data_IF_609795958783
#
_entry.id   IF_609795958783
#
_cell.length_a   1.000
_cell.length_b   1.000
_cell.length_c   1.000
_cell.angle_alpha   90.00
_cell.angle_beta   90.00
_cell.angle_gamma   90.00
#
_symmetry.space_group_name_H-M   'P 1'
#
loop_
_entity.id
_entity.type
_entity.pdbx_description
1 polymer ?
#
# COMPACT_ATOMS: atom_id res chain seq x y z
N UNK A 1 -33.69 12.63 -18.67
CA UNK A 1 -33.76 12.10 -17.38
C UNK A 1 -32.85 10.59 -17.83
N UNK A 2 -32.89 9.80 -18.69
CA UNK A 2 -32.27 8.27 -18.79
C UNK A 2 -30.92 8.56 -18.75
N UNK A 3 -30.28 9.75 -19.31
CA UNK A 3 -28.62 10.11 -19.55
C UNK A 3 -27.97 9.61 -17.83
N UNK A 4 -28.86 10.70 -16.85
CA UNK A 4 -28.34 11.21 -15.77
C UNK A 4 -28.68 9.65 -14.41
N UNK A 5 -29.44 9.19 -15.06
CA UNK A 5 -29.51 7.36 -14.51
C UNK A 5 -27.97 6.72 -14.76
N UNK A 6 -27.91 6.40 -15.82
CA UNK A 6 -27.01 5.63 -16.42
C UNK A 6 -25.57 6.36 -16.04
N UNK A 7 -24.99 7.25 -15.95
CA UNK A 7 -23.82 8.03 -15.37
C UNK A 7 -23.94 7.60 -14.54
N UNK A 8 -24.84 8.19 -13.29
CA UNK A 8 -24.75 7.61 -12.09
C UNK A 8 -24.68 6.11 -11.50
N UNK A 9 -25.49 5.28 -12.62
CA UNK A 9 -24.83 3.50 -11.65
C UNK A 9 -23.47 3.26 -12.24
N UNK A 10 -23.01 4.17 -13.46
CA UNK A 10 -21.66 3.67 -13.86
C UNK A 10 -20.61 4.28 -12.74
N UNK A 11 -20.86 5.68 -12.18
CA UNK A 11 -19.78 5.91 -11.44
C UNK A 11 -19.89 4.93 -10.11
N UNK A 12 -21.12 4.39 -9.55
CA UNK A 12 -21.45 3.46 -8.63
C UNK A 12 -20.94 2.33 -8.48
N UNK A 13 -20.57 1.45 -10.16
CA UNK A 13 -19.67 0.80 -10.43
C UNK A 13 -18.36 0.96 -10.24
N UNK A 14 -18.27 1.96 -11.23
CA UNK A 14 -16.57 2.36 -10.49
C UNK A 14 -16.04 2.30 -9.14
N UNK A 15 -16.70 2.98 -8.62
CA UNK A 15 -16.28 3.13 -7.01
C UNK A 15 -16.15 1.70 -6.04
N UNK A 16 -17.30 1.26 -6.56
CA UNK A 16 -17.50 -0.56 -6.33
C UNK A 16 -15.86 -1.44 -6.71
N UNK A 17 -15.41 -1.45 -7.73
CA UNK A 17 -14.13 -1.71 -8.27
C UNK A 17 -13.07 -1.03 -7.62
N UNK A 18 -12.95 0.22 -7.65
CA UNK A 18 -11.92 0.57 -6.57
C UNK A 18 -12.02 0.22 -5.19
N UNK A 19 -13.30 0.23 -4.83
CA UNK A 19 -12.93 -0.59 -3.34
C UNK A 19 -12.66 -1.99 -3.16
N UNK A 20 -13.46 -2.84 -4.05
CA UNK A 20 -12.39 -4.23 -4.49
C UNK A 20 -11.10 -4.18 -4.47
N UNK A 21 -10.34 -3.28 -5.16
CA UNK A 21 -9.32 -3.23 -5.77
C UNK A 21 -8.53 -3.04 -4.44
N UNK A 22 -8.67 -2.18 -3.74
CA UNK A 22 -7.91 -0.92 -3.16
C UNK A 22 -8.18 -1.54 -1.29
N UNK A 23 -8.92 -1.89 -1.07
CA UNK A 23 -9.56 -1.80 -0.09
C UNK A 23 -9.96 -3.19 0.83
N UNK A 24 -10.47 -3.69 0.22
CA UNK A 24 -10.85 -5.00 0.28
C UNK A 24 -10.35 -6.37 0.37
N UNK A 25 -8.85 -6.28 -0.15
CA UNK A 25 -8.04 -7.44 0.58
C UNK A 25 -7.51 -7.01 1.82
N UNK A 26 -7.32 -5.87 2.03
CA UNK A 26 -7.06 -5.59 3.54
C UNK A 26 -8.42 -5.73 4.51
N UNK A 27 -9.22 -5.19 4.09
CA UNK A 27 -10.55 -5.53 5.22
C UNK A 27 -10.73 -6.96 4.66
N UNK A 28 -10.97 -7.95 4.31
CA UNK A 28 -10.83 -9.32 4.22
C UNK A 28 -9.44 -9.76 5.27
N UNK A 29 -8.56 -9.50 5.19
CA UNK A 29 -7.40 -10.16 6.05
C UNK A 29 -8.01 -9.59 7.88
N UNK A 30 -8.11 -8.68 7.81
CA UNK A 30 -7.84 -8.00 8.93
C UNK A 30 -8.99 -8.02 9.92
N UNK A 31 -10.11 -7.61 9.17
CA UNK A 31 -11.58 -7.53 9.93
C UNK A 31 -11.99 -9.01 9.70
N UNK A 32 -12.15 -9.59 8.68
CA UNK A 32 -12.88 -10.85 8.28
C UNK A 32 -11.49 -12.03 9.08
N UNK A 33 -10.66 -11.75 9.34
CA UNK A 33 -9.81 -12.68 10.00
C UNK A 33 -9.08 -14.01 8.79
N UNK A 34 -8.82 -13.09 7.77
CA UNK A 34 -8.75 -14.23 7.24
C UNK A 34 -6.54 -14.54 6.90
N UNK A 35 -6.90 -15.95 7.11
CA UNK A 35 -5.29 -16.36 8.08
C UNK A 35 -4.16 -16.06 6.86
N UNK A 36 -4.66 -15.62 5.49
CA UNK A 36 -3.10 -14.90 4.46
C UNK A 36 -4.01 -14.13 3.69
N UNK A 37 -3.03 -12.80 3.80
CA UNK A 37 -3.39 -12.01 2.86
C UNK A 37 -3.46 -12.30 1.09
N UNK A 38 -2.21 -13.06 0.80
CA UNK A 38 -2.34 -13.76 -0.40
C UNK A 38 -3.96 -14.31 -0.85
N UNK A 39 -4.30 -15.06 -0.05
CA UNK A 39 -5.89 -15.55 -0.11
C UNK A 39 -6.76 -14.19 -0.20
N UNK A 40 -6.94 -13.43 0.96
CA UNK A 40 -7.61 -12.53 0.58
C UNK A 40 -7.32 -11.72 -0.40
N UNK A 41 -6.21 -11.08 -1.12
CA UNK A 41 -5.94 -10.91 -2.49
C UNK A 41 -6.49 -11.63 -3.62
N UNK A 42 -6.26 -12.66 -3.48
CA UNK A 42 -7.31 -13.61 -4.64
C UNK A 42 -8.37 -13.59 -4.52
N UNK A 43 -9.15 -13.47 -3.09
CA UNK A 43 -10.54 -13.80 -3.65
C UNK A 43 -11.14 -11.83 -3.94
N UNK A 44 -10.47 -11.27 -3.74
CA UNK A 44 -10.63 -9.48 -4.16
C UNK A 44 -10.40 -9.70 -5.74
N UNK A 45 -9.63 -10.31 -5.99
CA UNK A 45 -8.84 -10.52 -7.47
C UNK A 45 -10.08 -11.34 -8.30
N UNK A 46 -10.58 -12.07 -7.97
CA UNK A 46 -11.63 -12.94 -8.21
C UNK A 46 -12.71 -12.21 -8.28
N UNK A 47 -13.05 -11.40 -7.49
CA UNK A 47 -14.82 -11.05 -6.89
C UNK A 47 -14.18 -9.55 -8.09
N UNK A 48 -13.05 -8.94 -8.08
CA UNK A 48 -12.92 -7.94 -9.40
C UNK A 48 -13.35 -8.65 -11.01
N UNK A 49 -12.84 -9.38 -10.84
CA UNK A 49 -12.69 -9.92 -12.29
C UNK A 49 -14.06 -10.48 -12.77
N UNK A 50 -15.09 -10.74 -11.80
CA UNK A 50 -16.63 -10.78 -12.06
C UNK A 50 -17.19 -9.91 -12.32
N UNK A 51 -17.08 -8.38 -11.75
CA UNK A 51 -17.64 -7.42 -11.69
C UNK A 51 -16.91 -6.84 -13.15
N UNK A 52 -15.42 -7.09 -13.35
CA UNK A 52 -14.95 -6.41 -14.53
C UNK A 52 -16.31 -6.45 -16.02
N UNK A 53 -16.17 -5.05 -16.85
CA UNK A 53 -16.56 -5.23 -17.86
C UNK A 53 -15.85 -5.78 -19.06
N UNK A 54 -14.41 -5.68 -19.38
CA UNK A 54 -13.31 -5.67 -19.83
C UNK A 54 -12.83 -6.85 -19.95
N UNK A 55 -13.03 -8.26 -20.27
CA UNK A 55 -12.07 -9.27 -19.80
C UNK A 55 -11.00 -9.21 -21.33
N UNK A 56 -11.36 -8.71 -22.09
CA UNK A 56 -9.63 -8.86 -22.78
C UNK A 56 -8.82 -8.33 -22.21
N UNK A 57 -7.31 -8.92 -22.92
CA UNK A 57 -5.92 -8.29 -22.50
C UNK A 57 -5.72 -7.55 -23.93
N UNK A 58 -5.16 -6.76 -23.83
CA UNK A 58 -4.10 -5.79 -24.79
C UNK A 58 -2.99 -7.15 -25.34
N UNK A 59 -2.72 -7.07 -26.26
CA UNK A 59 -1.51 -7.73 -27.11
C UNK A 59 -0.26 -7.60 -26.36
N UNK A 60 -0.01 -6.23 -25.90
CA UNK A 60 1.06 -5.98 -24.77
C UNK A 60 1.29 -5.75 -23.73
N UNK A 61 -0.02 -6.10 -23.00
CA UNK A 61 0.05 -6.29 -22.18
C UNK A 61 0.03 -7.99 -21.55
N UNK A 62 -0.27 -8.67 -22.69
CA UNK A 62 -0.12 -10.09 -22.36
C UNK A 62 1.19 -10.40 -22.51
N UNK A 63 1.59 -10.49 -23.44
CA UNK A 63 3.61 -10.28 -23.74
C UNK A 63 4.71 -9.56 -22.36
N UNK A 64 3.82 -8.82 -21.53
CA UNK A 64 4.42 -8.63 -20.24
C UNK A 64 4.18 -9.52 -19.28
N UNK A 65 3.06 -9.76 -19.23
CA UNK A 65 2.24 -11.01 -18.65
C UNK A 65 3.23 -12.19 -18.69
N UNK A 66 3.53 -12.96 -20.04
CA UNK A 66 3.90 -13.75 -20.59
C UNK A 66 5.85 -13.47 -19.83
N UNK A 67 6.34 -12.16 -20.13
CA UNK A 67 7.46 -12.25 -19.61
C UNK A 67 8.00 -12.18 -18.02
N UNK A 68 6.85 -11.36 -17.60
CA UNK A 68 6.70 -11.97 -15.73
C UNK A 68 6.98 -13.14 -15.84
N UNK A 69 6.07 -14.46 -16.43
CA UNK A 69 6.15 -15.49 -15.95
C UNK A 69 7.37 -16.43 -16.33
N UNK A 70 7.83 -16.04 -17.22
CA UNK A 70 9.37 -16.28 -17.21
C UNK A 70 10.05 -16.08 -16.54
N UNK A 71 9.99 -14.85 -16.24
CA UNK A 71 11.09 -13.97 -15.38
C UNK A 71 10.63 -15.14 -13.78
N UNK A 72 9.46 -15.35 -13.20
CA UNK A 72 9.17 -15.92 -12.34
C UNK A 72 9.50 -17.22 -12.15
N UNK A 73 9.52 -17.92 -13.14
CA UNK A 73 10.07 -19.51 -13.81
C UNK A 73 11.78 -19.18 -13.17
N UNK A 74 12.53 -18.35 -14.23
CA UNK A 74 13.65 -18.08 -13.69
C UNK A 74 14.11 -18.66 -12.65
N UNK A 75 13.26 -17.14 -11.70
CA UNK A 75 14.06 -16.59 -10.44
C UNK A 75 13.27 -18.72 -9.66
N UNK A 76 12.57 -18.80 -9.88
CA UNK A 76 12.48 -20.02 -8.97
C UNK A 76 13.62 -21.36 -9.34
N UNK A 77 14.55 -21.40 -10.69
CA UNK A 77 15.06 -22.06 -11.19
C UNK A 77 16.23 -21.93 -10.45
N UNK A 78 16.60 -20.58 -10.62
CA UNK A 78 17.88 -20.36 -9.24
C UNK A 78 17.73 -20.55 -7.82
N UNK A 79 16.22 -20.42 -7.00
CA UNK A 79 16.18 -20.91 -6.27
C UNK A 79 16.55 -22.15 -5.78
N UNK A 80 16.03 -23.15 -7.14
CA UNK A 80 16.63 -24.65 -6.92
C UNK A 80 18.15 -25.13 -6.77
N UNK A 81 18.48 -23.60 -7.46
CA UNK A 81 20.08 -24.09 -7.32
C UNK A 81 21.02 -23.93 -6.64
N UNK A 82 20.26 -23.20 -5.39
CA UNK A 82 20.93 -22.39 -4.32
C UNK A 82 20.33 -23.40 -3.30
N UNK A 83 18.99 -23.99 -3.63
CA UNK A 83 18.21 -24.16 -2.20
C UNK A 83 17.50 -25.00 -2.30
N UNK A 84 18.16 -26.51 -2.73
CA UNK A 84 17.33 -27.39 -3.41
C UNK A 84 16.19 -27.83 -2.46
N UNK A 85 16.42 -28.27 -1.06
CA UNK A 85 15.55 -29.22 0.08
C UNK A 85 14.30 -27.88 0.15
N UNK A 86 14.38 -26.38 -0.11
CA UNK A 86 13.23 -25.53 0.18
C UNK A 86 12.44 -24.89 -0.99
N UNK A 87 13.12 -24.94 -2.21
CA UNK A 87 13.08 -24.09 -3.30
C UNK A 87 11.66 -24.19 -4.09
N UNK A 88 10.86 -25.32 -3.49
CA UNK A 88 9.49 -25.64 -4.30
C UNK A 88 8.69 -25.73 -3.01
N UNK A 89 7.98 -24.95 -2.15
CA UNK A 89 7.17 -25.03 -1.39
C UNK A 89 5.51 -24.63 -1.73
N UNK A 90 4.74 -24.90 -1.69
CA UNK A 90 2.97 -24.21 -1.93
C UNK A 90 2.88 -22.99 -2.17
N UNK A 91 4.08 -22.33 -1.06
CA UNK A 91 3.76 -20.75 -0.78
C UNK A 91 4.59 -20.04 -2.19
N UNK A 92 5.73 -20.65 -2.35
CA UNK A 92 5.50 -20.15 -3.74
C UNK A 92 5.16 -20.45 -5.23
N UNK A 93 4.60 -21.82 -5.24
CA UNK A 93 3.45 -21.73 -6.45
C UNK A 93 2.09 -20.78 -6.29
N UNK A 94 1.54 -20.77 -4.81
CA UNK A 94 0.60 -19.11 -4.46
C UNK A 94 1.18 -18.09 -4.93
N UNK A 95 2.09 -18.10 -4.45
CA UNK A 95 2.60 -16.68 -4.76
C UNK A 95 2.54 -16.15 -6.12
N UNK A 96 3.11 -16.93 -7.05
CA UNK A 96 3.28 -17.01 -8.55
C UNK A 96 2.01 -16.57 -8.89
N UNK A 97 1.26 -17.79 -8.60
CA UNK A 97 -0.05 -17.54 -9.43
C UNK A 97 -0.83 -16.45 -9.09
N UNK A 98 -0.50 -16.12 -7.90
CA UNK A 98 -1.35 -14.39 -7.36
C UNK A 98 -1.02 -13.70 -7.92
N UNK A 99 0.79 -13.29 -8.09
CA UNK A 99 1.28 -12.15 -9.06
C UNK A 99 0.65 -12.39 -10.43
N UNK A 100 0.34 -13.50 -10.99
CA UNK A 100 0.04 -13.81 -12.65
C UNK A 100 -1.40 -13.27 -12.71
N UNK A 101 -2.43 -14.05 -11.67
CA UNK A 101 -3.50 -13.07 -11.48
C UNK A 101 -3.69 -12.03 -11.79
N UNK A 102 -3.00 -11.19 -10.60
CA UNK A 102 -3.34 -9.50 -10.19
C UNK A 102 -2.93 -8.79 -11.38
N UNK A 103 -1.33 -9.72 -12.18
CA UNK A 103 -0.98 -8.58 -13.49
C UNK A 103 -2.50 -8.83 -14.58
N UNK A 104 -3.09 -9.71 -14.57
CA UNK A 104 -3.99 -10.28 -15.65
C UNK A 104 -5.08 -9.54 -15.45
N UNK A 105 -5.84 -9.67 -14.10
CA UNK A 105 -6.65 -8.72 -13.61
C UNK A 105 -6.72 -7.16 -13.29
N UNK A 106 -5.06 -6.62 -13.09
CA UNK A 106 -4.99 -5.13 -13.22
C UNK A 106 -4.90 -4.42 -14.75
N UNK A 107 -4.65 -5.80 -15.33
CA UNK A 107 -5.28 -5.03 -17.24
C UNK A 107 -5.85 -5.15 -17.43
N UNK A 108 -6.75 -5.58 -17.08
CA UNK A 108 -8.61 -5.38 -17.43
C UNK A 108 -9.36 -4.88 -17.02
N UNK A 109 -8.75 -4.35 -15.52
CA UNK A 109 -9.09 -3.42 -15.09
C UNK A 109 -8.95 -2.21 -15.23
N UNK A 110 -7.66 -2.18 -15.55
CA UNK A 110 -7.23 -0.71 -16.22
C UNK A 110 -7.47 -0.16 -17.50
N UNK A 111 -8.03 -1.09 -18.40
CA UNK A 111 -8.78 -0.61 -19.93
C UNK A 111 -10.13 -1.03 -19.43
N UNK A 112 -10.79 -1.27 -18.73
CA UNK A 112 -12.29 -1.04 -18.27
C UNK A 112 -11.80 0.67 -17.85
N UNK A 113 -11.22 1.24 -16.82
CA UNK A 113 -11.13 2.66 -16.69
C UNK A 113 -10.64 3.62 -17.95
N UNK A 114 -9.94 2.97 -18.64
CA UNK A 114 -9.62 3.80 -19.90
C UNK A 114 -11.10 3.69 -20.56
N UNK A 115 -11.68 2.77 -20.98
CA UNK A 115 -12.68 2.78 -21.37
C UNK A 115 -14.23 4.13 -21.12
N UNK A 116 -13.61 4.53 -19.30
CA UNK A 116 -15.02 5.17 -19.10
C UNK A 116 -14.68 6.70 -19.28
N UNK A 117 -15.57 7.29 -19.16
CA UNK A 117 -15.75 8.77 -19.27
C UNK A 117 -14.87 9.53 -18.42
N UNK A 118 -13.88 10.64 -18.76
CA UNK A 118 -12.78 10.98 -17.62
C UNK A 118 -14.06 11.89 -16.57
N UNK A 119 -15.05 12.25 -17.27
CA UNK A 119 -15.85 12.84 -15.90
C UNK A 119 -16.57 11.75 -14.77
N UNK A 120 -16.82 10.70 -15.25
CA UNK A 120 -16.71 9.44 -14.32
C UNK A 120 -16.35 9.13 -13.62
N UNK A 121 -14.90 8.75 -14.46
CA UNK A 121 -13.58 8.60 -13.26
C UNK A 121 -13.37 9.50 -12.41
N UNK A 122 -13.49 10.68 -12.68
CA UNK A 122 -13.05 12.09 -11.54
C UNK A 122 -14.20 11.75 -10.36
N UNK A 123 -15.54 12.13 -10.58
CA UNK A 123 -16.22 11.64 -9.82
C UNK A 123 -16.05 10.76 -8.82
N UNK A 124 -16.01 9.82 -9.26
CA UNK A 124 -15.62 8.14 -8.78
C UNK A 124 -14.81 8.83 -7.73
N UNK A 125 -12.82 9.01 -8.56
CA UNK A 125 -12.18 9.17 -7.48
C UNK A 125 -12.31 10.25 -6.41
N UNK A 126 -12.95 11.52 -6.63
CA UNK A 126 -13.72 12.18 -5.60
C UNK A 126 -14.45 11.51 -4.65
N UNK A 127 -15.17 10.51 -4.99
CA UNK A 127 -16.05 10.34 -3.64
C UNK A 127 -15.37 8.67 -2.91
N UNK A 128 -14.44 8.35 -3.59
CA UNK A 128 -13.28 7.32 -2.93
C UNK A 128 -12.59 8.12 -2.20
N UNK A 129 -12.32 9.21 -2.25
CA UNK A 129 -10.83 10.42 -1.67
C UNK A 129 -11.79 10.58 -0.13
N UNK A 130 -13.30 10.98 -0.44
CA UNK A 130 -14.03 11.38 0.61
C UNK A 130 -13.93 10.59 1.59
N UNK A 131 -14.53 9.04 1.19
CA UNK A 131 -14.73 8.08 2.04
C UNK A 131 -13.39 7.26 2.38
N UNK A 132 -12.35 7.81 1.80
CA UNK A 132 -10.89 7.54 2.46
C UNK A 132 -11.00 8.66 3.87
N UNK A 133 -11.05 9.23 3.36
CA UNK A 133 -10.68 10.60 4.27
C UNK A 133 -12.04 10.29 6.03
N UNK A 134 -12.97 9.69 5.40
CA UNK A 134 -13.86 9.56 6.52
C UNK A 134 -13.46 8.47 7.52
N UNK A 135 -12.86 7.17 6.73
CA UNK A 135 -12.20 6.58 7.09
C UNK A 135 -11.30 6.87 8.47
N UNK A 136 -10.13 7.70 7.81
CA UNK A 136 -9.05 8.05 8.73
C UNK A 136 -9.83 9.09 9.89
N UNK A 137 -10.52 9.95 9.91
CA UNK A 137 -11.17 10.49 10.55
C UNK A 137 -11.95 10.01 11.53
N UNK A 138 -12.60 8.91 11.26
CA UNK A 138 -13.38 7.76 12.52
C UNK A 138 -12.25 6.77 13.19
N UNK A 139 -11.40 6.94 12.14
CA UNK A 139 -10.04 6.22 12.90
C UNK A 139 -9.14 6.85 13.60
N UNK A 140 -9.50 7.97 13.81
CA UNK A 140 -8.09 8.66 14.53
C UNK A 140 -9.35 8.96 15.77
N UNK A 141 -10.52 9.27 15.93
CA UNK A 141 -11.62 9.23 16.85
C UNK A 141 -11.46 8.30 17.60
N UNK A 142 -11.95 7.00 17.12
CA UNK A 142 -11.86 5.50 17.79
C UNK A 142 -10.52 5.40 18.65
N UNK A 143 -9.28 6.07 18.29
CA UNK A 143 -8.04 5.73 18.59
C UNK A 143 -7.75 6.60 19.95
N UNK A 144 -8.57 7.80 19.73
CA UNK A 144 -8.66 8.87 21.08
C UNK A 144 -9.36 8.34 22.07
N UNK A 145 -10.85 7.53 21.58
CA UNK A 145 -11.84 6.72 22.29
C UNK A 145 -11.17 5.69 23.31
N UNK A 146 -9.91 5.31 22.77
CA UNK A 146 -9.37 3.84 23.23
C UNK A 146 -10.08 2.45 22.94
N UNK A 147 -11.23 3.02 21.97
CA UNK A 147 -12.06 1.80 21.38
C UNK A 147 -11.18 0.93 20.44
N UNK A 148 -9.95 1.65 19.73
CA UNK A 148 -9.47 1.10 19.18
C UNK A 148 -7.65 0.48 19.53
N UNK A 149 -6.77 -0.41 20.30
CA UNK A 149 -5.84 -0.41 20.47
C UNK A 149 -5.13 -0.29 19.44
N UNK A 150 -3.66 0.54 19.75
CA UNK A 150 -2.39 0.53 19.25
C UNK A 150 -2.60 0.78 17.29
N UNK A 151 -2.27 1.83 17.03
CA UNK A 151 -2.33 2.40 15.58
C UNK A 151 -3.13 1.37 14.42
N UNK A 152 -3.95 0.66 14.90
CA UNK A 152 -5.12 -0.11 14.07
C UNK A 152 -5.81 0.88 13.30
N UNK A 153 -6.46 0.65 12.25
CA UNK A 153 -7.35 1.17 11.73
C UNK A 153 -8.69 0.31 11.31
N UNK A 154 -9.81 1.01 10.86
CA UNK A 154 -10.92 0.07 10.99
C UNK A 154 -11.06 -0.69 9.67
N UNK A 155 -10.23 -0.53 8.44
CA UNK A 155 -10.00 -1.51 7.12
C UNK A 155 -9.04 -1.68 7.06
N UNK A 156 -7.66 -1.09 7.59
CA UNK A 156 -6.49 -1.70 7.33
C UNK A 156 -6.03 -1.97 8.33
N UNK A 157 -4.71 -2.96 8.32
CA UNK A 157 -3.89 -3.53 9.19
C UNK A 157 -2.98 -2.54 10.16
N UNK A 158 -2.50 -1.65 9.18
CA UNK A 158 -2.05 -0.83 9.78
C UNK A 158 -2.09 1.20 8.94
N UNK A 159 -1.65 1.99 9.38
CA UNK A 159 -1.50 3.61 8.37
C UNK A 159 -0.86 3.27 7.30
N UNK A 160 0.31 2.24 7.19
CA UNK A 160 1.12 2.41 6.23
C UNK A 160 0.30 2.01 5.11
N UNK A 161 -0.56 0.60 4.90
CA UNK A 161 -1.32 0.62 3.99
C UNK A 161 -2.28 1.10 3.55
N UNK A 162 -2.96 1.95 4.64
CA UNK A 162 -3.79 2.95 4.43
C UNK A 162 -3.05 3.93 3.27
N UNK A 163 -1.65 4.56 4.13
CA UNK A 163 -1.14 5.63 2.97
C UNK A 163 -1.05 5.04 1.47
N UNK A 164 -0.61 3.80 1.47
CA UNK A 164 -0.58 3.40 0.06
C UNK A 164 -1.69 3.45 -0.85
N UNK A 165 -2.71 3.36 -0.07
CA UNK A 165 -3.97 3.54 -1.29
C UNK A 165 -4.29 4.78 -1.49
N UNK A 166 -4.24 6.01 0.40
CA UNK A 166 -4.75 7.29 0.32
C UNK A 166 -4.19 7.82 -0.91
N UNK A 167 -2.55 7.56 -1.08
CA UNK A 167 -1.54 8.94 -1.56
C UNK A 167 -2.08 8.89 -3.10
N UNK A 168 -1.94 7.97 -3.65
CA UNK A 168 -2.31 7.59 -5.53
C UNK A 168 -3.70 8.20 -5.26
N UNK A 169 -4.81 7.90 -4.69
CA UNK A 169 -6.06 8.87 -4.79
C UNK A 169 -5.95 10.31 -4.44
N UNK A 170 -5.24 10.77 -3.49
CA UNK A 170 -5.22 12.46 -3.33
C UNK A 170 -4.34 12.87 -4.70
N UNK A 171 -3.52 12.35 -5.01
CA UNK A 171 -2.29 12.54 -5.72
C UNK A 171 -3.61 13.30 -7.59
N UNK A 172 -4.67 11.72 -7.23
CA UNK A 172 -5.42 12.32 -8.77
C UNK A 172 -6.58 13.07 -8.53
N UNK A 173 -6.57 13.37 -7.03
CA UNK A 173 -7.66 14.74 -7.03
C UNK A 173 -7.10 15.72 -6.69
N UNK A 174 -5.85 16.14 -6.55
CA UNK A 174 -4.72 17.24 -6.89
C UNK A 174 -4.73 17.41 -7.95
N UNK A 175 -4.30 16.90 -8.81
CA UNK A 175 -4.24 16.74 -10.52
C UNK A 175 -5.41 18.01 -10.93
N UNK A 176 -6.60 17.49 -10.73
CA UNK A 176 -8.01 17.93 -11.35
C UNK A 176 -8.36 19.30 -10.02
N UNK A 177 -8.00 19.16 -9.10
CA UNK A 177 -8.27 19.99 -8.24
C UNK A 177 -7.63 21.64 -8.31
N UNK A 178 -8.36 22.90 -8.18
CA UNK A 178 -7.29 24.40 -8.41
C UNK A 178 -8.46 25.22 -7.37
N UNK A 179 -7.41 26.39 -7.18
CA UNK A 179 -8.06 27.72 -6.47
C UNK A 179 -8.12 26.85 -4.94
N UNK A 180 -8.94 27.45 -4.47
CA UNK A 180 -9.49 27.01 -2.45
C UNK A 180 -9.64 25.44 -2.40
N UNK A 181 -10.43 24.71 -2.93
CA UNK A 181 -10.47 23.20 -2.94
C UNK A 181 -8.95 22.82 -3.03
N UNK A 182 -7.96 22.91 -3.35
CA UNK A 182 -6.61 22.32 -3.43
C UNK A 182 -6.29 22.70 -1.82
N UNK A 183 -6.58 23.69 -1.35
CA UNK A 183 -5.85 24.19 0.30
C UNK A 183 -6.58 23.35 0.87
N UNK A 184 -8.05 22.73 0.88
CA UNK A 184 -9.21 22.34 1.28
C UNK A 184 -8.70 20.50 1.46
N UNK A 185 -7.87 20.17 0.16
CA UNK A 185 -7.58 18.45 0.16
C UNK A 185 -6.21 18.76 0.86
N UNK A 186 -5.23 19.38 1.07
CA UNK A 186 -3.82 19.59 1.40
C UNK A 186 -4.05 19.70 3.04
N UNK A 187 -4.75 20.25 3.08
CA UNK A 187 -5.23 20.95 4.73
C UNK A 187 -6.10 19.21 5.53
N UNK A 188 -6.87 18.73 4.74
CA UNK A 188 -7.75 17.71 5.12
C UNK A 188 -6.54 16.52 5.00
N UNK A 189 -5.85 16.33 4.14
CA UNK A 189 -4.52 15.02 4.04
C UNK A 189 -3.66 15.18 5.33
N UNK A 190 -3.04 16.50 5.19
CA UNK A 190 -2.58 16.67 6.29
C UNK A 190 -2.60 16.15 7.64
N UNK A 191 -3.86 16.98 8.22
CA UNK A 191 -4.42 17.18 9.05
C UNK A 191 -4.83 15.35 9.71
N UNK A 192 -5.40 14.45 8.61
CA UNK A 192 -5.76 13.18 8.55
C UNK A 192 -3.84 12.16 9.01
N UNK A 193 -3.33 12.40 8.48
CA UNK A 193 -1.80 12.33 8.12
C UNK A 193 -1.02 12.13 10.15
N UNK A 194 -1.30 13.53 10.09
CA UNK A 194 -0.69 13.85 11.49
C UNK A 194 -1.43 13.30 12.97
N UNK A 195 -3.06 12.96 12.21
CA UNK A 195 -3.82 12.70 13.36
C UNK A 195 -3.57 11.29 13.25
N UNK A 196 -3.36 10.55 12.91
CA UNK A 196 -2.89 9.04 12.86
C UNK A 196 -1.69 8.54 12.93
N UNK A 197 -0.46 9.42 12.87
CA UNK A 197 1.17 9.55 12.96
C UNK A 197 1.34 8.87 11.96
N UNK A 198 1.32 8.80 10.87
CA UNK A 198 2.02 8.38 9.15
C UNK A 198 2.57 8.82 8.77
N UNK A 199 4.04 8.60 9.00
CA UNK A 199 4.66 8.92 8.63
C UNK A 199 5.27 9.01 7.04
N UNK A 200 4.97 7.81 6.39
CA UNK A 200 4.18 7.37 4.63
C UNK A 200 3.99 8.15 3.89
N UNK A 201 2.46 8.46 5.07
CA UNK A 201 1.36 9.34 4.45
C UNK A 201 2.17 10.88 4.21
N UNK A 202 2.64 11.13 5.48
CA UNK A 202 3.60 12.86 5.43
C UNK A 202 4.32 13.02 4.23
N UNK A 203 4.78 12.23 4.08
CA UNK A 203 6.26 12.27 3.15
C UNK A 203 5.74 12.07 1.26
N UNK A 204 4.69 11.11 1.11
CA UNK A 204 3.75 11.40 0.08
C UNK A 204 3.15 12.75 -0.28
N UNK A 205 2.10 13.27 0.80
CA UNK A 205 1.77 14.28 0.65
C UNK A 205 2.62 15.39 0.08
N UNK A 206 4.08 15.68 0.73
CA UNK A 206 5.11 16.50 0.63
C UNK A 206 5.62 16.22 -0.78
N UNK A 207 5.84 15.28 -1.23
CA UNK A 207 6.08 14.88 -2.18
C UNK A 207 5.20 15.00 -3.35
N UNK A 208 4.04 15.03 -3.43
CA UNK A 208 2.99 15.33 -4.07
C UNK A 208 2.91 17.11 -4.55
N UNK A 209 3.57 17.87 -3.28
CA UNK A 209 3.56 18.86 -3.03
C UNK A 209 4.71 19.65 -4.51
N UNK A 210 5.83 19.01 -4.48
CA UNK A 210 6.84 19.19 -5.20
C UNK A 210 6.56 18.51 -6.35
N UNK A 211 6.05 17.94 -6.82
CA UNK A 211 5.71 17.17 -7.97
C UNK A 211 4.79 17.86 -9.06
N UNK A 212 3.84 18.31 -8.44
CA UNK A 212 2.28 19.50 -8.63
C UNK A 212 2.88 20.25 -8.70
N UNK A 213 3.67 21.02 -7.95
CA UNK A 213 4.11 22.89 -8.62
C UNK A 213 3.68 23.51 -8.82
N UNK A 214 1.86 23.49 -7.83
CA UNK A 214 0.75 23.89 -7.65
C UNK A 214 0.26 25.40 -6.91
N UNK A 215 1.55 24.89 -6.14
CA UNK A 215 1.72 25.74 -4.88
C UNK A 215 2.19 26.89 -4.29
N UNK A 216 2.21 28.07 -4.36
CA UNK A 216 2.82 29.21 -3.62
C UNK A 216 3.45 29.23 -2.01
N UNK A 217 4.89 29.40 -1.65
CA UNK A 217 5.11 29.63 0.14
C UNK A 217 3.94 30.10 0.63
N UNK A 218 3.02 31.02 0.22
CA UNK A 218 2.07 31.62 1.25
C UNK A 218 0.99 30.66 1.37
N UNK A 219 0.65 30.08 0.32
CA UNK A 219 -0.49 28.97 0.81
C UNK A 219 0.21 27.64 1.14
N UNK A 220 1.54 27.00 1.19
CA UNK A 220 2.43 26.62 2.20
C UNK A 220 2.09 26.25 3.65
N UNK A 221 1.87 27.56 3.97
CA UNK A 221 2.17 28.09 5.39
C UNK A 221 0.99 27.83 5.85
N UNK A 222 -0.41 28.11 5.10
CA UNK A 222 -2.13 28.16 5.34
C UNK A 222 -1.98 26.78 5.06
N UNK A 223 -1.47 25.95 4.61
CA UNK A 223 -1.62 24.23 4.68
C UNK A 223 -1.27 23.80 6.19
N UNK A 224 0.30 24.50 6.46
CA UNK A 224 0.46 23.34 7.51
C UNK A 224 0.06 23.96 8.88
N UNK A 225 -0.62 25.02 8.66
CA UNK A 225 -0.83 25.75 10.33
C UNK A 225 -2.59 25.17 10.30
N UNK A 226 -3.46 25.32 8.72
CA UNK A 226 -4.79 24.32 8.90
C UNK A 226 -4.31 22.83 9.21
N UNK A 227 -3.60 22.42 9.13
CA UNK A 227 -3.03 20.83 9.15
C UNK A 227 -2.96 20.76 10.58
N UNK A 228 -2.18 21.76 10.90
CA UNK A 228 -1.60 21.74 12.69
C UNK A 228 -2.91 21.67 13.65
N UNK A 229 -3.73 22.78 13.34
CA UNK A 229 -4.81 22.92 13.86
C UNK A 229 -5.87 21.81 13.75
N UNK A 230 -6.00 21.03 12.94
CA UNK A 230 -6.82 20.08 12.48
C UNK A 230 -6.39 18.56 13.30
N UNK A 231 -4.98 18.46 12.95
CA UNK A 231 -4.55 17.71 14.09
C UNK A 231 -4.99 17.71 15.09
N UNK A 232 -4.74 18.76 16.13
CA UNK A 232 -4.66 19.47 17.48
C UNK A 232 -6.12 18.92 18.03
N UNK A 233 -7.01 19.13 17.18
CA UNK A 233 -8.49 18.97 17.17
C UNK A 233 -8.68 17.26 17.65
N UNK A 234 -8.44 16.94 16.77
CA UNK A 234 -8.26 15.29 16.52
C UNK A 234 -7.70 14.30 17.07
N UNK A 235 -6.01 15.08 17.70
CA UNK A 235 -5.57 13.97 18.26
C UNK A 235 -4.39 14.62 18.98
N UNK A 236 -3.85 14.33 19.98
CA UNK A 236 -2.60 14.60 20.57
C UNK A 236 -1.55 14.21 19.79
N UNK A 237 -0.78 15.43 19.33
CA UNK A 237 0.28 15.11 18.58
C UNK A 237 1.49 14.69 19.47
N UNK A 238 2.18 13.19 18.89
CA UNK A 238 3.25 13.16 19.95
C UNK A 238 4.77 13.18 18.59
N UNK A 239 5.58 14.31 19.31
CA UNK A 239 6.64 14.45 18.07
C UNK A 239 7.50 13.38 18.54
N UNK A 240 7.85 12.71 18.93
CA UNK A 240 8.54 11.73 20.05
C UNK A 240 8.74 10.27 18.75
N UNK A 241 7.38 10.06 18.42
CA UNK A 241 7.05 9.15 17.27
C UNK A 241 7.85 9.65 16.07
N UNK A 242 8.09 10.66 15.72
CA UNK A 242 8.80 10.73 14.14
C UNK A 242 10.14 11.17 14.64
N UNK A 243 10.43 11.72 15.33
CA UNK A 243 12.03 11.77 15.89
C UNK A 243 12.62 10.44 15.92
N UNK A 244 12.12 9.59 16.64
CA UNK A 244 12.48 7.90 16.78
C UNK A 244 12.60 6.99 15.74
N UNK A 245 11.98 7.94 14.32
CA UNK A 245 11.76 7.02 13.46
C UNK A 245 12.86 7.38 12.37
N UNK A 246 13.62 8.92 12.18
CA UNK A 246 14.04 9.48 12.18
C UNK A 246 15.35 9.52 12.55
N UNK A 247 15.41 8.35 13.47
CA UNK A 247 16.76 8.14 13.81
C UNK A 247 17.48 6.97 13.44
N UNK A 248 18.11 6.79 12.35
CA UNK A 248 19.23 5.97 11.49
C UNK A 248 20.01 5.00 12.73
N UNK A 249 20.93 6.03 13.36
CA UNK A 249 21.69 5.77 14.19
C UNK A 249 21.82 4.30 15.16
N UNK A 250 21.17 4.84 16.05
CA UNK A 250 20.56 3.92 17.95
C UNK A 250 19.32 3.72 17.61
N UNK A 251 18.67 3.51 16.19
CA UNK A 251 17.17 2.74 16.40
C UNK A 251 17.12 1.67 17.32
N UNK A 252 15.96 1.77 18.14
CA UNK A 252 15.52 0.86 18.55
C UNK A 252 13.98 0.15 18.22
N UNK A 253 13.35 1.46 17.33
CA UNK A 253 12.49 1.20 16.15
C UNK A 253 12.18 0.36 15.84
N UNK A 254 11.36 -1.19 16.03
CA UNK A 254 11.29 -1.93 15.33
C UNK A 254 10.87 -2.47 13.50
N UNK A 255 10.22 -0.85 13.06
CA UNK A 255 9.75 -0.38 11.88
C UNK A 255 11.15 0.02 11.04
N UNK A 256 11.34 0.68 11.71
CA UNK A 256 13.16 0.89 11.24
C UNK A 256 13.97 -0.44 10.84
N UNK A 257 14.48 -0.69 11.98
CA UNK A 257 15.29 -2.06 12.07
C UNK A 257 14.56 -3.17 10.67
N UNK A 258 13.35 -3.31 10.58
CA UNK A 258 12.73 -4.47 9.79
C UNK A 258 13.11 -3.94 8.49
N UNK A 259 12.55 -2.59 8.27
CA UNK A 259 13.33 -1.93 6.98
C UNK A 259 14.64 -1.84 6.35
N UNK A 260 15.70 -1.55 7.23
CA UNK A 260 17.26 -1.41 6.94
C UNK A 260 17.69 -3.04 7.10
N UNK A 261 16.99 -4.04 7.78
CA UNK A 261 17.44 -5.35 7.57
C UNK A 261 16.78 -5.85 6.69
N UNK A 262 15.62 -5.65 6.08
CA UNK A 262 15.49 -6.00 4.57
C UNK A 262 15.96 -5.29 3.78
N UNK A 263 16.80 -3.88 3.38
CA UNK A 263 18.38 -3.68 2.51
C UNK A 263 19.14 -4.23 2.93
N UNK A 264 19.51 -4.91 3.66
CA UNK A 264 20.91 -5.56 4.55
C UNK A 264 20.86 -6.46 3.52
N UNK A 265 19.55 -7.48 3.87
CA UNK A 265 20.08 -8.83 3.19
C UNK A 265 19.70 -8.77 2.09
N UNK A 266 19.04 -7.89 1.38
CA UNK A 266 19.15 -7.82 -0.21
C UNK A 266 19.89 -7.32 -0.77
N UNK A 267 20.80 -6.98 -0.29
CA UNK A 267 22.78 -6.22 -0.84
C UNK A 267 23.78 -7.94 -0.02
N UNK A 268 22.87 -8.26 1.17
CA UNK A 268 24.36 -9.46 1.45
C UNK A 268 23.83 -11.12 0.46
N UNK A 269 22.98 -11.00 0.05
CA UNK A 269 22.71 -12.16 -0.70
C UNK A 269 22.44 -11.58 -2.44
N UNK A 270 22.80 -10.68 -2.80
CA UNK A 270 22.95 -9.86 -4.05
C UNK A 270 24.26 -10.00 -4.44
N UNK A 271 25.55 -9.84 -3.41
CA UNK A 271 26.83 -10.04 -3.57
C UNK A 271 27.07 -11.77 -2.84
N UNK A 272 26.43 -12.29 -1.98
CA UNK A 272 27.31 -14.12 -2.26
C UNK A 272 26.41 -14.24 -3.52
N UNK A 273 25.40 -14.42 -3.85
CA UNK A 273 24.99 -14.65 -5.49
C UNK A 273 25.48 -14.49 -6.48
N UNK A 274 26.60 -13.56 -6.27
CA UNK A 274 27.08 -12.92 -7.62
C UNK A 274 26.30 -12.24 -7.99
N UNK A 275 25.22 -11.56 -8.20
CA UNK A 275 24.09 -10.66 -8.66
C UNK A 275 23.27 -11.62 -9.06
N UNK A 276 22.63 -12.57 -9.03
CA UNK A 276 21.53 -13.45 -9.11
C UNK A 276 20.52 -13.64 -8.37
N UNK A 277 20.85 -12.92 -6.92
CA UNK A 277 19.98 -13.31 -6.18
C UNK A 277 19.94 -15.38 -5.74
N UNK A 278 18.94 -14.80 -4.56
CA UNK A 278 18.68 -16.32 -4.16
C UNK A 278 17.65 -16.99 -4.29
N UNK A 279 16.59 -16.29 -5.01
CA UNK A 279 15.65 -16.93 -5.83
C UNK A 279 14.37 -16.09 -5.20
N UNK A 280 13.38 -16.58 -5.65
CA UNK A 280 11.89 -16.49 -5.05
C UNK A 280 11.62 -16.77 -4.09
N UNK A 281 11.19 -16.04 -3.20
CA UNK A 281 10.71 -16.16 -1.59
C UNK A 281 11.28 -17.12 -0.80
N UNK A 282 12.80 -16.72 -1.36
CA UNK A 282 13.91 -17.44 -0.09
C UNK A 282 14.02 -16.56 0.58
N UNK A 283 14.07 -15.19 0.35
CA UNK A 283 14.63 -13.95 1.49
C UNK A 283 13.56 -13.93 2.90
N UNK A 284 14.70 -14.50 3.47
CA UNK A 284 13.63 -14.70 5.02
C UNK A 284 13.89 -16.04 5.38
N UNK A 285 13.59 -16.86 4.54
CA UNK A 285 13.73 -18.79 5.22
C UNK A 285 15.59 -18.26 5.23
N UNK A 286 16.15 -18.71 3.72
CA UNK A 286 17.31 -18.47 3.37
C UNK A 286 18.07 -17.54 2.92
N UNK A 287 19.98 -17.57 3.05
CA UNK A 287 20.62 -16.30 2.77
C UNK A 287 20.94 -15.54 4.05
N UNK A 288 22.13 -14.80 3.69
CA UNK A 288 23.12 -14.13 5.17
C UNK A 288 22.34 -13.66 6.30
N UNK A 289 22.41 -13.51 6.91
CA UNK A 289 21.86 -12.84 8.18
C UNK A 289 22.58 -11.83 8.12
N UNK A 290 21.93 -10.53 8.31
CA UNK A 290 22.65 -8.90 8.39
C UNK A 290 22.40 -8.82 10.07
N UNK A 291 23.43 -7.38 10.54
CA UNK A 291 23.58 -6.76 11.95
C UNK A 291 22.10 -6.58 12.21
N UNK A 292 21.54 -6.00 11.08
CA UNK A 292 20.22 -5.81 11.67
C UNK A 292 19.47 -6.82 12.04
N UNK A 293 19.10 -7.96 11.74
CA UNK A 293 18.88 -8.67 11.98
C UNK A 293 18.77 -9.45 13.30
N UNK A 294 20.15 -9.27 13.56
CA UNK A 294 20.93 -10.04 14.84
C UNK A 294 20.14 -9.08 16.17
N UNK A 295 20.39 -7.95 15.67
CA UNK A 295 19.73 -6.84 16.97
C UNK A 295 18.40 -7.14 16.95
N UNK A 296 17.12 -7.17 15.89
CA UNK A 296 15.73 -7.83 15.81
C UNK A 296 15.59 -9.09 16.94
N UNK A 297 16.84 -9.94 16.54
CA UNK A 297 16.38 -11.04 17.38
C UNK A 297 16.87 -10.81 18.83
N UNK A 298 17.64 -10.23 19.18
CA UNK A 298 17.74 -9.62 20.59
C UNK A 298 16.89 -8.75 21.41
N UNK A 299 15.84 -8.16 20.76
CA UNK A 299 15.05 -7.22 20.98
C UNK A 299 13.67 -8.24 21.41
N UNK A 300 13.97 -9.63 21.58
CA UNK A 300 12.70 -10.49 21.54
C UNK A 300 11.59 -9.84 21.07
N UNK A 301 11.57 -9.98 19.81
CA UNK A 301 10.57 -9.52 18.73
C UNK A 301 9.76 -10.83 18.43
N UNK A 302 9.18 -11.73 18.80
CA UNK A 302 9.15 -12.94 18.64
C UNK A 302 7.93 -13.75 17.30
N UNK A 303 7.46 -12.28 16.71
CA UNK A 303 6.94 -12.30 15.72
C UNK A 303 7.88 -11.89 14.25
N UNK A 304 8.96 -11.63 14.94
CA UNK A 304 9.96 -11.52 13.69
C UNK A 304 11.29 -12.48 13.59
N UNK A 305 10.50 -13.60 13.66
CA UNK A 305 11.12 -15.08 13.38
C UNK A 305 11.96 -14.86 12.23
N UNK A 306 13.78 -15.03 12.39
CA UNK A 306 14.45 -14.93 11.12
C UNK A 306 13.74 -15.71 9.99
N UNK A 307 13.14 -17.03 10.62
CA UNK A 307 13.13 -17.93 9.61
C UNK A 307 11.43 -17.52 9.05
N UNK A 308 10.73 -17.14 9.50
CA UNK A 308 9.25 -16.52 8.92
C UNK A 308 9.33 -15.31 7.61
N UNK A 309 9.67 -15.87 7.09
CA UNK A 309 9.51 -15.98 5.95
C UNK A 309 8.35 -14.68 5.22
N UNK A 310 7.64 -14.31 6.24
CA UNK A 310 6.29 -13.06 6.65
C UNK A 310 6.66 -12.08 6.61
N UNK A 311 8.14 -11.71 6.96
CA UNK A 311 8.77 -10.04 7.01
C UNK A 311 8.64 -9.58 5.98
N UNK A 312 8.88 -10.29 5.03
CA UNK A 312 9.37 -9.37 3.57
C UNK A 312 8.36 -9.10 2.46
N UNK A 313 6.94 -10.20 2.95
CA UNK A 313 5.56 -10.60 2.34
C UNK A 313 4.67 -9.32 3.00
N UNK A 314 5.02 -8.99 3.94
CA UNK A 314 4.05 -7.57 4.12
C UNK A 314 4.13 -6.05 4.10
#
# INVERSE_FOLDING_TARGET
>A
MSIRIEESNSTKRIICLFILFLVFPDFLFYTLGVDNFSISTIISITLLFVFLRAKNICKDNFLIIVALFILLCFNCLLSMLFNIEQALTFKVVLSIYSILIMAYVSSCYAQTLWLCSEEILKRSVFYLFAFLCLIGIISILLQKTEIIHDKSMILFPEPSAFALVFIPIFSFCLYYTRGGGLLLLYILSLGIALGIQNLTMLVGIVISVFVMKKITIRQTIVILLGAWIFSMILSDLDISYYTSRLDFKNTTNLSVLVYLSGIERAFLNFITSYGLGIGFQQMGVNGEIGIYQQILAELDAPMLNIYDGSFISS
#
